data_IF_067697823870
#
_entry.id   IF_067697823870
#
_cell.length_a   1.000
_cell.length_b   1.000
_cell.length_c   1.000
_cell.angle_alpha   90.00
_cell.angle_beta   90.00
_cell.angle_gamma   90.00
#
_symmetry.space_group_name_H-M   'P 1'
#
loop_
_entity.id
_entity.type
_entity.pdbx_description
1 polymer ?
#
# COMPACT_ATOMS: atom_id res chain seq x y z
N UNK A 1 -17.84 -18.38 -17.34
CA UNK A 1 -16.13 -18.04 -16.34
C UNK A 1 -16.93 -16.96 -15.86
N UNK A 2 -17.45 -17.03 -14.33
CA UNK A 2 -17.91 -16.02 -12.90
C UNK A 2 -16.34 -15.08 -13.30
N UNK A 3 -16.99 -14.02 -13.62
CA UNK A 3 -15.45 -12.28 -13.37
C UNK A 3 -15.28 -12.58 -11.65
N UNK A 4 -14.30 -12.79 -11.47
CA UNK A 4 -13.59 -12.89 -9.83
C UNK A 4 -14.26 -11.03 -9.77
N UNK A 5 -15.27 -10.65 -8.24
CA UNK A 5 -16.06 -9.62 -8.49
C UNK A 5 -14.80 -8.81 -6.92
N UNK A 6 -13.37 -8.55 -7.66
CA UNK A 6 -12.65 -8.05 -6.68
C UNK A 6 -13.39 -6.66 -5.85
N UNK A 7 -13.22 -7.36 -5.33
CA UNK A 7 -14.44 -6.36 -3.54
C UNK A 7 -13.83 -4.79 -4.02
N UNK A 8 -14.70 -4.16 -4.52
CA UNK A 8 -13.68 -2.59 -4.76
C UNK A 8 -13.70 -2.06 -3.23
N UNK A 9 -14.62 -2.99 -2.35
CA UNK A 9 -14.43 -1.79 -0.70
C UNK A 9 -13.03 -2.10 -0.60
N UNK A 10 -12.33 -3.36 -0.79
CA UNK A 10 -10.69 -3.64 -0.34
C UNK A 10 -9.85 -2.63 -0.67
N UNK A 11 -9.62 -2.48 -2.35
CA UNK A 11 -9.41 -1.36 -3.01
C UNK A 11 -9.28 -0.12 -2.49
N UNK A 12 -10.54 0.81 -2.04
CA UNK A 12 -10.92 1.79 -1.50
C UNK A 12 -10.46 1.74 0.16
N UNK A 13 -10.00 1.16 1.01
CA UNK A 13 -9.24 0.61 2.09
C UNK A 13 -8.06 1.02 1.73
N UNK A 14 -7.62 -0.39 0.80
CA UNK A 14 -6.18 -0.06 0.67
C UNK A 14 -5.31 0.99 0.02
N UNK A 15 -6.16 2.02 -1.26
CA UNK A 15 -5.82 3.28 -1.13
C UNK A 15 -6.30 4.25 0.28
N UNK A 16 -6.90 4.28 0.93
CA UNK A 16 -7.62 5.16 1.96
C UNK A 16 -6.25 5.10 3.25
N UNK A 17 -5.56 3.79 3.28
CA UNK A 17 -4.23 3.57 4.45
C UNK A 17 -3.44 4.85 4.06
N UNK A 18 -3.31 5.26 5.40
CA UNK A 18 -2.36 6.73 5.58
C UNK A 18 -0.30 5.75 5.33
N UNK A 19 -0.14 4.95 5.50
CA UNK A 19 0.98 4.25 4.75
C UNK A 19 1.65 4.13 3.06
N UNK A 20 0.28 3.89 2.74
CA UNK A 20 -0.24 3.47 1.17
C UNK A 20 0.02 5.52 0.85
N UNK A 21 -0.40 6.58 1.67
CA UNK A 21 -0.25 7.96 0.78
C UNK A 21 0.75 8.50 1.74
N UNK A 22 1.49 8.23 2.05
CA UNK A 22 3.07 8.44 2.55
C UNK A 22 3.97 7.61 1.57
N UNK A 23 3.46 6.81 0.91
CA UNK A 23 4.38 5.86 0.46
C UNK A 23 4.46 6.47 -0.63
N UNK A 24 3.21 7.36 -1.46
CA UNK A 24 3.01 7.74 -2.66
C UNK A 24 3.92 9.42 -2.93
N UNK A 25 3.54 9.88 -1.60
CA UNK A 25 4.00 10.80 -1.23
C UNK A 25 5.59 11.59 -1.49
N UNK A 26 6.29 10.21 -1.23
CA UNK A 26 7.58 10.29 -0.86
C UNK A 26 8.12 9.51 -1.89
N UNK A 27 7.36 8.97 -3.14
CA UNK A 27 8.00 8.10 -4.36
C UNK A 27 8.35 6.91 -3.82
N UNK A 28 8.06 6.34 -2.83
CA UNK A 28 7.93 5.38 -2.63
C UNK A 28 6.85 3.95 -3.41
N UNK A 29 7.46 2.76 -4.10
CA UNK A 29 6.56 2.16 -4.46
C UNK A 29 5.30 1.03 -3.52
N UNK A 30 5.91 1.02 -2.73
CA UNK A 30 5.03 -0.38 -1.47
C UNK A 30 5.12 0.55 -0.32
N UNK A 31 3.74 0.74 0.79
CA UNK A 31 4.34 0.85 1.78
C UNK A 31 5.20 0.10 2.75
N UNK A 32 5.42 -0.84 2.57
CA UNK A 32 6.65 -1.74 2.92
C UNK A 32 8.15 -1.14 3.01
N UNK A 33 8.22 0.09 1.94
CA UNK A 33 9.56 0.55 1.80
C UNK A 33 10.24 1.03 2.99
N UNK A 34 8.96 1.85 3.94
CA UNK A 34 9.32 2.15 5.28
C UNK A 34 9.86 1.49 6.11
N UNK A 35 8.78 0.10 6.22
CA UNK A 35 9.39 -0.91 7.09
C UNK A 35 10.87 -1.25 6.26
N UNK A 36 11.04 -1.53 5.27
CA UNK A 36 12.34 -2.34 4.89
C UNK A 36 13.44 -0.98 5.19
N UNK A 37 13.03 -0.01 5.11
CA UNK A 37 13.83 1.64 5.67
C UNK A 37 14.50 1.15 6.90
N UNK A 38 13.36 1.00 7.99
CA UNK A 38 13.91 1.45 9.21
C UNK A 38 14.35 -0.07 9.62
N UNK A 39 14.24 -1.39 8.76
CA UNK A 39 14.88 -2.78 9.35
C UNK A 39 16.47 -2.43 8.99
N UNK A 40 16.39 -1.36 7.44
CA UNK A 40 18.05 -1.34 7.06
C UNK A 40 18.98 -0.34 8.11
N UNK A 41 17.91 0.45 8.71
CA UNK A 41 18.45 1.57 9.20
C UNK A 41 18.65 0.61 10.91
N UNK A 42 18.93 -0.26 11.24
CA UNK A 42 18.95 -1.36 12.53
C UNK A 42 20.18 -1.72 12.37
#
# INVERSE_FOLDING_TARGET
MAKNKFNKNWLHDHVNDPYVKLAQKEGYRARAAYKLAEIDEQ
#
